data_IF_815742534896
#
_entry.id   IF_815742534896
#
_cell.length_a   1.000
_cell.length_b   1.000
_cell.length_c   1.000
_cell.angle_alpha   90.00
_cell.angle_beta   90.00
_cell.angle_gamma   90.00
#
_symmetry.space_group_name_H-M   'P 1'
#
loop_
_entity.id
_entity.type
_entity.pdbx_description
1 polymer ?
#
# COMPACT_ATOMS: atom_id res chain seq x y z
N UNK A 1 -11.09 14.65 -0.06
CA UNK A 1 -11.85 13.23 -0.14
C UNK A 1 -10.19 13.26 -1.22
N UNK A 2 -10.10 11.29 -2.14
CA UNK A 2 -9.29 11.30 -2.83
C UNK A 2 -9.59 11.33 -4.16
N UNK A 3 -8.88 11.11 -5.18
CA UNK A 3 -8.93 10.33 -6.57
C UNK A 3 -8.35 9.02 -7.05
N UNK A 4 -8.99 8.14 -7.28
CA UNK A 4 -8.75 6.88 -8.13
C UNK A 4 -8.41 7.15 -9.31
N UNK A 5 -6.73 6.98 -9.78
CA UNK A 5 -6.25 6.74 -11.12
C UNK A 5 -6.23 5.21 -11.33
N UNK A 6 -7.24 4.67 -12.03
CA UNK A 6 -6.45 3.46 -12.74
C UNK A 6 -5.77 3.38 -13.52
N UNK A 7 -4.87 2.49 -14.17
CA UNK A 7 -4.01 1.80 -14.45
C UNK A 7 -3.79 0.80 -15.26
N UNK A 8 -3.85 0.26 -16.17
CA UNK A 8 -3.71 -1.08 -16.61
C UNK A 8 -2.47 -1.28 -16.34
N UNK A 9 -1.79 -2.99 -16.24
CA UNK A 9 -0.57 -3.45 -15.33
C UNK A 9 0.48 -3.72 -16.81
N UNK A 10 0.15 -3.19 -17.58
CA UNK A 10 1.28 -3.16 -18.98
C UNK A 10 2.70 -2.11 -18.86
N UNK A 11 1.93 -1.08 -18.51
CA UNK A 11 2.67 0.28 -19.09
C UNK A 11 3.84 0.78 -17.72
N UNK A 12 3.77 0.19 -16.76
CA UNK A 12 4.34 0.55 -15.44
C UNK A 12 5.29 -0.16 -14.63
N UNK A 13 6.22 -0.38 -15.13
CA UNK A 13 7.24 -1.58 -14.66
C UNK A 13 8.67 -0.79 -14.78
N UNK A 14 8.72 -0.06 -13.72
CA UNK A 14 10.43 0.03 -13.61
C UNK A 14 10.62 1.16 -12.21
N UNK A 15 9.70 1.10 -10.94
CA UNK A 15 10.09 1.58 -9.83
C UNK A 15 10.12 1.27 -8.45
N UNK A 16 11.54 1.62 -7.60
CA UNK A 16 12.12 0.93 -6.20
C UNK A 16 10.85 0.92 -5.42
N UNK A 17 10.28 0.10 -5.20
CA UNK A 17 9.22 0.10 -3.93
C UNK A 17 9.82 0.17 -2.66
N UNK A 18 9.44 0.86 -1.70
CA UNK A 18 9.57 0.49 -0.01
C UNK A 18 8.45 -0.60 1.03
N UNK A 19 9.23 -1.41 1.22
CA UNK A 19 8.72 -2.10 2.13
C UNK A 19 7.99 -1.63 3.07
N UNK A 20 7.17 -0.41 3.80
CA UNK A 20 6.47 -0.43 4.81
C UNK A 20 4.99 -0.87 4.95
N UNK A 21 4.74 -1.83 5.36
CA UNK A 21 3.52 -2.87 6.17
C UNK A 21 2.60 -1.72 6.69
N UNK A 22 1.92 -0.66 5.83
CA UNK A 22 0.78 0.39 6.11
C UNK A 22 -0.62 -0.41 5.93
N UNK A 23 -1.28 -0.63 6.97
CA UNK A 23 -2.83 -1.10 6.54
C UNK A 23 -3.69 0.04 6.44
N UNK A 24 -4.30 0.11 5.31
CA UNK A 24 -4.82 1.28 4.66
C UNK A 24 -6.40 1.17 4.59
N UNK A 25 -7.49 2.06 5.47
CA UNK A 25 -8.86 1.49 5.37
C UNK A 25 -9.29 2.37 3.99
N UNK A 26 -10.57 1.78 3.33
CA UNK A 26 -10.99 2.51 2.55
C UNK A 26 -12.67 2.90 3.02
N UNK A 27 -13.34 3.86 2.52
CA UNK A 27 -14.71 3.98 2.55
C UNK A 27 -15.15 4.73 1.88
N UNK A 28 -16.81 4.19 1.54
CA UNK A 28 -17.78 4.56 0.49
C UNK A 28 -18.83 5.77 0.89
N UNK A 29 -19.20 6.87 0.23
CA UNK A 29 -20.11 7.68 0.29
C UNK A 29 -21.78 6.97 1.03
N UNK A 30 -22.15 6.12 -0.04
CA UNK A 30 -23.43 5.74 -0.25
C UNK A 30 -23.95 4.61 0.56
N UNK A 31 -22.77 3.53 0.36
CA UNK A 31 -22.61 2.36 1.70
C UNK A 31 -21.74 1.89 1.62
N UNK A 32 -20.88 2.43 3.27
CA UNK A 32 -19.36 2.80 3.06
C UNK A 32 -19.32 0.94 3.65
N UNK A 33 -18.87 0.35 2.47
CA UNK A 33 -17.75 -0.94 2.45
C UNK A 33 -16.29 -0.77 3.09
N UNK A 34 -16.14 -1.04 4.49
CA UNK A 34 -14.55 -0.88 5.06
C UNK A 34 -14.02 -1.82 4.96
N UNK A 35 -12.54 -1.54 4.23
CA UNK A 35 -11.86 -2.55 4.00
C UNK A 35 -10.49 -2.25 3.63
N UNK A 36 -10.00 -3.51 4.44
CA UNK A 36 -7.98 -3.06 4.40
C UNK A 36 -7.29 -3.31 3.44
N UNK A 37 -6.53 -2.78 2.89
CA UNK A 37 -5.78 -2.72 1.94
C UNK A 37 -4.12 -2.56 2.26
N UNK A 38 -3.24 -3.33 1.58
CA UNK A 38 -1.63 -3.26 1.69
C UNK A 38 -1.26 -2.17 1.08
N UNK A 39 -0.69 -0.83 1.32
CA UNK A 39 0.12 0.57 0.56
C UNK A 39 1.10 -0.61 0.03
N UNK A 40 1.60 -0.38 -1.35
CA UNK A 40 2.54 -0.90 -2.22
C UNK A 40 3.95 -0.15 -1.54
N UNK A 41 3.60 1.45 -1.89
CA UNK A 41 4.61 2.50 -2.08
C UNK A 41 4.15 3.44 -2.29
N UNK A 42 5.07 4.49 -2.30
CA UNK A 42 4.84 6.58 -3.22
C UNK A 42 5.37 6.28 -4.38
N UNK A 43 4.67 7.01 -5.10
CA UNK A 43 5.12 7.14 -6.49
C UNK A 43 4.95 9.05 -6.53
N UNK A 44 6.08 9.25 -6.84
CA UNK A 44 5.86 11.06 -7.00
C UNK A 44 5.49 11.25 -8.67
N UNK A 45 5.15 12.26 -9.07
CA UNK A 45 4.85 12.76 -10.64
C UNK A 45 6.18 13.73 -11.22
N UNK A 46 6.39 13.10 -12.23
CA UNK A 46 7.44 13.69 -13.55
C UNK A 46 7.29 15.41 -13.27
N UNK A 47 6.22 16.05 -13.21
CA UNK A 47 5.92 17.55 -13.24
C UNK A 47 5.80 18.37 -11.81
N UNK A 48 5.54 16.84 -10.50
CA UNK A 48 5.18 17.71 -9.27
C UNK A 48 5.79 16.29 -8.03
N UNK A 49 7.12 16.93 -7.83
CA UNK A 49 7.97 15.48 -7.66
C UNK A 49 6.93 15.37 -5.60
N UNK A 50 7.00 17.16 -5.55
CA UNK A 50 6.49 16.96 -4.12
C UNK A 50 4.89 16.15 -3.88
N UNK A 51 4.32 16.18 -5.20
CA UNK A 51 3.26 15.03 -5.34
C UNK A 51 3.07 13.77 -5.12
N UNK A 52 3.40 13.12 -3.67
CA UNK A 52 3.39 11.54 -3.87
C UNK A 52 2.11 10.84 -3.62
N UNK A 53 1.87 10.27 -4.66
CA UNK A 53 1.07 9.64 -5.18
C UNK A 53 0.97 8.07 -4.68
N UNK A 54 -0.29 7.75 -4.02
CA UNK A 54 -0.51 6.19 -3.52
C UNK A 54 -0.25 5.20 -4.19
N UNK A 55 -0.12 3.66 -3.71
CA UNK A 55 0.56 2.76 -4.91
C UNK A 55 -0.28 1.88 -4.00
N UNK A 56 -1.25 1.13 -4.83
CA UNK A 56 -2.03 -0.19 -4.25
C UNK A 56 -2.55 -1.27 -5.05
N UNK A 57 -1.95 -2.41 -5.66
CA UNK A 57 -2.46 -3.79 -5.71
C UNK A 57 -3.75 -4.56 -5.70
N UNK A 58 -4.84 -4.46 -5.94
CA UNK A 58 -5.94 -5.12 -5.55
C UNK A 58 -6.36 -6.53 -6.70
N UNK A 59 -6.48 -7.58 -6.49
CA UNK A 59 -7.16 -8.13 -7.11
C UNK A 59 -8.39 -7.70 -7.87
N UNK A 60 -8.33 -7.44 -9.28
CA UNK A 60 -9.73 -7.29 -10.25
C UNK A 60 -11.13 -7.94 -9.62
N UNK A 61 -10.91 -9.10 -9.72
CA UNK A 61 -12.02 -9.67 -9.20
C UNK A 61 -12.41 -9.50 -8.03
N UNK A 62 -12.14 -8.50 -7.03
CA UNK A 62 -12.81 -8.19 -5.35
C UNK A 62 -13.65 -7.22 -5.86
N UNK A 63 -14.84 -7.31 -4.85
CA UNK A 63 -16.11 -6.10 -4.81
C UNK A 63 -15.38 -4.96 -4.84
N UNK A 64 -14.51 -5.01 -4.28
CA UNK A 64 -13.38 -3.19 -3.95
C UNK A 64 -13.00 -2.81 -5.42
N UNK A 65 -12.43 -3.90 -6.16
CA UNK A 65 -12.18 -3.14 -7.67
C UNK A 65 -13.27 -2.32 -8.17
N UNK A 66 -14.36 -3.51 -8.89
CA UNK A 66 -15.76 -3.02 -8.77
C UNK A 66 -16.40 -1.39 -8.32
N UNK A 67 -15.69 -1.45 -7.37
CA UNK A 67 -16.38 -0.35 -6.11
C UNK A 67 -15.48 1.09 -6.67
N UNK A 68 -13.94 1.16 -6.66
CA UNK A 68 -13.43 1.71 -7.15
C UNK A 68 -13.34 2.00 -8.46
N UNK A 69 -13.70 1.54 -9.22
CA UNK A 69 -14.54 1.74 -10.68
C UNK A 69 -15.86 2.26 -11.00
N UNK A 70 -16.67 2.16 -10.11
CA UNK A 70 -18.17 2.56 -10.13
C UNK A 70 -18.25 4.02 -9.21
N UNK A 71 -16.75 4.19 -8.55
CA UNK A 71 -16.73 5.72 -7.75
C UNK A 71 -15.56 5.93 -7.31
N UNK A 72 -14.90 6.92 -7.88
CA UNK A 72 -12.96 7.06 -7.77
C UNK A 72 -13.19 7.77 -6.96
N UNK A 73 -13.82 8.60 -6.16
CA UNK A 73 -13.92 9.17 -4.90
C UNK A 73 -14.01 8.38 -3.79
N UNK A 74 -12.77 8.23 -3.04
CA UNK A 74 -12.43 7.38 -1.68
C UNK A 74 -11.51 7.81 -0.92
N UNK A 75 -12.50 7.45 0.66
CA UNK A 75 -11.91 8.19 1.70
C UNK A 75 -10.60 7.08 1.91
N UNK A 76 -9.48 7.48 2.78
CA UNK A 76 -8.31 6.33 3.05
C UNK A 76 -8.02 7.16 4.58
N UNK A 77 -8.15 5.85 5.95
CA UNK A 77 -7.70 5.83 6.80
C UNK A 77 -7.13 5.37 7.11
N UNK A 78 -5.14 6.12 7.63
CA UNK A 78 -4.06 5.06 7.75
C UNK A 78 -3.66 5.67 9.56
N UNK A 79 -3.91 4.53 10.16
CA UNK A 79 -3.21 4.30 11.06
C UNK A 79 -1.48 4.25 11.92
N UNK A 80 -1.01 5.10 12.71
CA UNK A 80 0.55 5.02 12.29
C UNK A 80 0.26 3.98 14.50
N UNK A 81 0.72 3.01 14.41
CA UNK A 81 1.18 2.15 15.83
C UNK A 81 2.60 2.43 15.90
N UNK A 82 3.00 4.10 16.14
CA UNK A 82 4.70 4.09 16.00
C UNK A 82 5.00 3.62 17.84
N UNK A 83 5.45 2.25 17.62
CA UNK A 83 6.00 1.49 18.62
C UNK A 83 7.62 1.60 19.02
N UNK A 84 7.39 2.79 18.55
CA UNK A 84 9.14 3.24 18.53
C UNK A 84 9.52 3.96 20.01
N UNK A 85 10.27 3.25 21.07
CA UNK A 85 10.36 3.77 22.09
C UNK A 85 11.68 5.15 22.26
N UNK A 86 10.94 5.97 22.79
CA UNK A 86 11.80 7.20 22.94
C UNK A 86 13.38 6.92 23.27
N UNK A 87 14.10 7.11 22.09
CA UNK A 87 15.86 6.55 21.86
C UNK A 87 15.92 8.07 22.66
N UNK A 88 16.29 7.80 23.92
CA UNK A 88 17.30 9.26 25.03
C UNK A 88 18.35 8.89 24.48
N UNK A 89 19.19 9.40 23.42
CA UNK A 89 20.53 9.47 23.23
C UNK A 89 21.08 10.38 24.17
N UNK A 90 21.36 10.41 25.65
CA UNK A 90 22.68 11.00 25.86
C UNK A 90 23.93 10.38 25.45
N UNK A 91 24.37 12.46 25.24
CA UNK A 91 25.22 12.18 24.20
C UNK A 91 26.04 11.67 25.28
N UNK A 92 27.62 11.05 24.46
CA UNK A 92 29.00 10.28 24.93
C UNK A 92 29.42 9.17 24.17
N UNK A 93 29.57 9.80 22.90
CA UNK A 93 30.20 8.70 22.08
C UNK A 93 31.22 9.48 20.65
N UNK A 94 32.56 9.12 20.34
CA UNK A 94 32.91 10.02 19.54
C UNK A 94 32.06 8.74 18.09
N UNK A 95 32.42 9.87 17.01
CA UNK A 95 32.67 9.18 15.55
C UNK A 95 33.15 8.27 15.13
N UNK A 96 32.17 7.55 14.17
CA UNK A 96 32.73 6.15 13.38
C UNK A 96 31.73 6.24 11.98
N UNK A 97 32.68 5.85 11.05
CA UNK A 97 32.16 6.34 9.42
C UNK A 97 31.57 5.16 9.12
N UNK A 98 30.13 4.90 9.25
CA UNK A 98 29.14 4.27 9.06
C UNK A 98 28.89 3.51 7.59
N UNK A 99 29.66 2.57 6.99
CA UNK A 99 29.21 2.38 5.20
C UNK A 99 27.79 1.86 5.42
N UNK A 100 27.42 2.23 4.62
CA UNK A 100 25.37 2.59 3.93
C UNK A 100 25.50 1.03 3.11
N UNK A 101 24.98 -0.12 3.69
CA UNK A 101 24.16 -1.39 3.39
C UNK A 101 23.28 -0.88 2.14
N UNK A 102 23.75 -1.42 1.38
CA UNK A 102 22.77 -1.47 0.15
C UNK A 102 21.33 -2.24 0.41
N UNK A 103 20.30 -1.55 0.54
CA UNK A 103 19.24 -2.08 0.37
C UNK A 103 18.49 -3.08 -0.47
N UNK A 104 18.80 -4.00 -0.51
CA UNK A 104 18.16 -5.49 -1.56
C UNK A 104 16.53 -5.10 -1.49
N UNK A 105 16.55 -5.12 -3.26
CA UNK A 105 15.15 -5.01 -3.91
C UNK A 105 14.21 -6.28 -3.22
N UNK A 106 13.41 -5.81 -3.07
CA UNK A 106 12.07 -7.42 -2.77
C UNK A 106 10.46 -6.95 -4.20
N UNK A 107 10.71 -7.65 -4.81
CA UNK A 107 9.50 -7.59 -5.58
C UNK A 107 8.32 -8.62 -5.35
N UNK A 108 6.62 -7.77 -5.15
CA UNK A 108 6.18 -8.32 -4.87
C UNK A 108 5.13 -9.03 -5.64
N UNK A 109 4.54 -10.07 -5.34
CA UNK A 109 2.78 -10.77 -6.36
C UNK A 109 1.80 -10.30 -5.48
N UNK A 110 0.92 -11.01 -5.90
CA UNK A 110 -0.24 -11.79 -5.44
C UNK A 110 -0.07 -12.91 -4.63
N UNK A 111 -0.32 -13.40 -3.52
CA UNK A 111 -0.62 -15.28 -3.21
C UNK A 111 -1.65 -15.46 -3.77
N UNK A 112 -1.45 -16.30 -4.79
CA UNK A 112 -2.11 -17.59 -4.98
C UNK A 112 -1.47 -18.87 -3.73
N UNK A 113 -2.52 -19.27 -3.30
CA UNK A 113 -2.14 -20.21 -2.45
C UNK A 113 -2.06 -21.51 -3.05
N UNK A 114 -0.58 -22.03 -2.59
CA UNK A 114 -0.10 -23.12 -2.86
C UNK A 114 -0.61 -24.27 -2.62
N UNK A 115 -1.46 -25.40 -2.75
CA UNK A 115 -2.18 -26.33 -1.53
C UNK A 115 -3.76 -26.00 -1.69
N UNK A 116 -3.97 -24.70 -1.58
CA UNK A 116 -5.69 -24.14 -1.49
C UNK A 116 -6.40 -24.14 -2.54
N UNK A 117 -7.26 -25.01 -2.86
CA UNK A 117 -8.25 -24.15 -4.08
C UNK A 117 -9.01 -22.90 -3.94
N UNK A 118 -8.12 -21.91 -4.61
CA UNK A 118 -8.80 -20.24 -4.63
C UNK A 118 -9.67 -20.11 -5.46
N UNK A 119 -10.92 -20.35 -4.36
CA UNK A 119 -12.40 -20.44 -4.57
C UNK A 119 -12.11 -18.92 -4.96
N UNK A 120 -13.51 -18.80 -5.42
CA UNK A 120 -14.37 -17.26 -5.69
C UNK A 120 -14.01 -16.38 -4.22
N UNK A 121 -13.69 -15.03 -4.59
CA UNK A 121 -13.27 -14.37 -3.54
C UNK A 121 -14.85 -14.58 -2.87
N UNK A 122 -14.48 -15.08 -1.27
CA UNK A 122 -15.81 -15.48 -0.54
C UNK A 122 -16.03 -16.91 -0.34
N UNK A 123 -15.54 -17.32 -0.93
CA UNK A 123 -15.92 -19.37 -0.22
C UNK A 123 -15.52 -19.65 0.80
N UNK A 124 -15.34 -20.28 1.77
CA UNK A 124 -14.93 -20.91 2.95
C UNK A 124 -13.51 -21.46 2.59
N UNK A 125 -12.46 -20.53 3.64
CA UNK A 125 -11.44 -21.57 4.04
C UNK A 125 -11.69 -22.68 5.01
N UNK A 126 -11.23 -23.66 4.81
CA UNK A 126 -11.33 -24.76 5.92
C UNK A 126 -9.46 -25.27 6.70
N UNK A 127 -9.03 -24.90 5.72
CA UNK A 127 -7.69 -24.27 6.37
C UNK A 127 -6.99 -23.36 7.55
N UNK A 128 -6.65 -24.22 8.85
CA UNK A 128 -6.22 -23.23 9.97
C UNK A 128 -5.13 -22.04 10.21
N UNK A 129 -5.40 -21.23 10.92
CA UNK A 129 -4.97 -19.74 10.43
C UNK A 129 -3.15 -19.92 11.11
N UNK A 130 -2.74 -21.32 11.63
CA UNK A 130 -1.16 -21.74 11.95
C UNK A 130 -0.34 -22.07 10.51
N UNK A 131 -0.83 -21.94 9.25
CA UNK A 131 -0.47 -22.37 7.88
C UNK A 131 0.28 -21.26 7.81
N UNK A 132 0.10 -19.93 8.10
CA UNK A 132 0.44 -18.41 8.13
C UNK A 132 1.36 -17.80 8.39
N UNK A 133 2.26 -18.49 9.22
CA UNK A 133 3.35 -17.99 10.51
C UNK A 133 5.02 -18.37 9.66
N UNK A 134 4.97 -19.74 9.67
CA UNK A 134 6.23 -19.95 8.68
C UNK A 134 6.51 -19.57 7.31
N UNK A 135 5.93 -18.48 6.56
CA UNK A 135 5.97 -18.28 5.50
C UNK A 135 7.20 -17.04 5.36
N UNK A 136 8.42 -17.29 5.57
CA UNK A 136 9.32 -16.81 5.19
C UNK A 136 9.71 -16.31 3.57
N UNK A 137 9.44 -14.88 3.25
CA UNK A 137 8.86 -14.81 1.82
C UNK A 137 10.48 -14.48 0.76
N UNK A 138 11.19 -15.25 1.03
CA UNK A 138 12.54 -15.81 -0.08
C UNK A 138 12.00 -16.18 -1.59
N UNK A 139 12.19 -15.50 -2.44
CA UNK A 139 11.61 -15.17 -4.11
C UNK A 139 12.02 -16.35 -5.28
N UNK A 140 11.74 -17.65 -5.06
CA UNK A 140 12.56 -18.18 -6.22
C UNK A 140 11.89 -17.24 -7.34
N UNK A 141 12.54 -17.32 -8.98
CA UNK A 141 12.15 -16.97 -9.63
C UNK A 141 11.46 -18.69 -10.41
N UNK A 142 9.97 -18.65 -11.43
CA UNK A 142 9.53 -19.52 -11.47
C UNK A 142 10.53 -21.11 -12.14
N UNK A 143 10.20 -22.09 -11.91
CA UNK A 143 11.21 -22.85 -12.39
C UNK A 143 10.66 -23.37 -13.68
N UNK A 144 11.10 -23.55 -15.01
CA UNK A 144 10.71 -23.47 -16.42
C UNK A 144 9.77 -24.35 -16.74
N UNK A 145 8.99 -24.91 -15.46
CA UNK A 145 7.83 -25.64 -16.31
C UNK A 145 7.11 -25.05 -16.68
N UNK A 146 6.18 -25.20 -17.83
CA UNK A 146 5.09 -24.16 -18.30
C UNK A 146 4.04 -24.19 -17.28
N UNK A 147 3.62 -25.04 -16.51
CA UNK A 147 2.65 -25.35 -15.63
C UNK A 147 3.08 -24.06 -14.47
N UNK A 148 3.58 -24.12 -13.68
CA UNK A 148 4.08 -23.04 -12.72
C UNK A 148 4.12 -20.88 -13.54
N UNK A 149 4.48 -21.43 -14.36
CA UNK A 149 4.76 -20.66 -15.74
C UNK A 149 3.04 -19.78 -16.11
N UNK A 150 2.29 -20.32 -16.38
CA UNK A 150 0.74 -20.40 -16.58
C UNK A 150 0.27 -20.07 -15.26
N UNK A 151 0.20 -20.47 -14.69
CA UNK A 151 -0.71 -20.04 -12.98
C UNK A 151 0.17 -18.80 -12.70
N UNK A 152 1.54 -18.61 -12.31
CA UNK A 152 1.92 -17.26 -12.40
C UNK A 152 1.60 -15.81 -13.14
N UNK A 153 1.22 -15.81 -14.49
CA UNK A 153 0.40 -15.66 -15.47
C UNK A 153 -0.57 -15.22 -15.33
N UNK A 154 -1.66 -15.86 -14.96
CA UNK A 154 -2.71 -15.98 -14.62
C UNK A 154 -3.12 -15.40 -13.32
N UNK A 155 -2.13 -15.73 -12.20
CA UNK A 155 -1.96 -15.05 -11.61
C UNK A 155 -1.80 -13.31 -11.79
N UNK A 156 -0.67 -13.23 -12.61
CA UNK A 156 -0.37 -11.47 -12.43
C UNK A 156 -2.25 -10.57 -13.07
N UNK A 157 -2.21 -11.64 -14.27
CA UNK A 157 -3.48 -10.71 -15.07
C UNK A 157 -4.75 -10.63 -14.20
N UNK A 158 -4.45 -11.02 -12.81
CA UNK A 158 -5.81 -10.83 -11.99
C UNK A 158 -5.07 -9.55 -11.06
N UNK A 159 -4.41 -9.05 -11.25
CA UNK A 159 -3.64 -7.69 -10.53
C UNK A 159 -3.99 -6.38 -11.41
N UNK A 160 -4.81 -5.35 -10.37
CA UNK A 160 -4.98 -4.08 -11.25
C UNK A 160 -3.59 -3.36 -10.17
N UNK A 161 -3.32 -2.36 -11.15
CA UNK A 161 -2.45 -1.06 -10.61
C UNK A 161 -3.72 0.07 -10.37
N UNK A 162 -3.38 0.19 -8.80
CA UNK A 162 -4.37 1.79 -8.66
C UNK A 162 -3.21 2.32 -7.75
N UNK A 163 -3.63 3.53 -8.94
CA UNK A 163 -3.06 4.71 -7.97
C UNK A 163 -4.13 5.45 -7.42
N UNK A 164 -3.67 6.42 -6.76
CA UNK A 164 -4.51 7.45 -5.81
C UNK A 164 -3.81 8.33 -5.43
N UNK A 165 -4.55 9.70 -5.94
CA UNK A 165 -3.98 10.97 -5.47
C UNK A 165 -5.17 11.89 -4.86
N UNK A 166 -4.15 11.83 -3.17
CA UNK A 166 -5.18 12.78 -2.54
C UNK A 166 -5.02 14.21 -2.70
N UNK A 167 -6.40 14.95 -2.77
CA UNK A 167 -6.73 16.02 -2.62
C UNK A 167 -6.43 16.56 -1.54
N UNK A 168 -6.87 15.73 -0.64
CA UNK A 168 -7.49 16.41 1.16
C UNK A 168 -6.44 15.57 1.94
N UNK A 169 -5.58 15.97 2.69
CA UNK A 169 -5.18 14.97 3.80
C UNK A 169 -5.38 15.44 5.21
N UNK A 170 -5.83 14.91 6.39
CA UNK A 170 -6.18 15.26 7.71
C UNK A 170 -5.33 14.82 8.34
N UNK A 171 -4.29 14.59 9.04
CA UNK A 171 -3.17 14.72 9.52
C UNK A 171 -3.08 14.97 11.51
N UNK A 172 -2.99 13.48 12.21
CA UNK A 172 -3.59 13.71 13.43
C UNK A 172 -2.40 13.55 14.49
N UNK A 173 -2.28 14.40 14.89
CA UNK A 173 -1.06 14.37 16.32
C UNK A 173 -1.45 13.70 17.09
N UNK A 174 -1.92 12.51 17.41
CA UNK A 174 -2.23 12.23 19.01
C UNK A 174 -1.29 12.32 19.99
N UNK A 175 -1.48 13.44 20.83
CA UNK A 175 -0.34 13.12 22.40
C UNK A 175 -1.07 13.36 23.50
N UNK A 176 -0.54 13.29 24.62
CA UNK A 176 -1.31 12.76 25.68
C UNK A 176 -2.15 14.06 26.63
N UNK A 177 -1.54 15.30 25.88
CA UNK A 177 -2.09 16.37 26.49
C UNK A 177 -2.94 17.03 25.18
N UNK A 178 -2.43 17.19 23.97
CA UNK A 178 -3.12 18.35 23.01
C UNK A 178 -2.91 17.14 22.09
N UNK A 179 -4.60 16.96 21.24
CA UNK A 179 -4.36 16.75 20.03
C UNK A 179 -4.47 17.72 19.29
N UNK A 180 -3.79 17.34 17.80
CA UNK A 180 -3.13 18.82 16.69
C UNK A 180 -4.12 18.15 15.60
N UNK A 181 -4.61 18.70 14.92
CA UNK A 181 -5.18 18.47 13.63
C UNK A 181 -4.40 19.67 12.68
N UNK A 182 -3.57 18.78 11.41
CA UNK A 182 -3.38 19.15 10.56
C UNK A 182 -3.71 18.93 8.97
N UNK A 183 -5.01 19.64 8.59
CA UNK A 183 -5.29 19.64 7.02
C UNK A 183 -4.73 20.02 6.09
N UNK A 184 -4.06 19.12 5.51
CA UNK A 184 -3.55 19.60 4.01
C UNK A 184 -4.88 19.56 3.12
N UNK A 185 -4.56 20.62 2.03
CA UNK A 185 -5.38 20.37 0.31
C UNK A 185 -4.93 21.03 -0.42
N UNK A 186 -5.07 20.74 -1.73
CA UNK A 186 -4.44 21.09 -3.30
C UNK A 186 -5.01 21.94 -3.49
N UNK A 187 -4.47 23.18 -3.30
CA UNK A 187 -5.00 24.29 -4.05
C UNK A 187 -5.24 24.60 -5.51
N UNK A 188 -5.68 25.33 -6.38
CA UNK A 188 -6.33 25.33 -7.54
C UNK A 188 -5.10 25.21 -8.99
N UNK A 189 -4.08 25.61 -8.39
CA UNK A 189 -2.43 26.22 -8.54
C UNK A 189 -1.33 24.98 -8.21
N UNK A 190 -1.88 23.83 -7.66
CA UNK A 190 -0.61 22.53 -7.15
C UNK A 190 -0.22 23.08 -6.39
N UNK A 191 0.23 23.94 -5.16
CA UNK A 191 0.06 24.81 -4.22
C UNK A 191 -0.24 24.15 -3.38
N UNK A 192 0.24 23.24 -2.39
CA UNK A 192 -0.40 22.56 -1.07
C UNK A 192 -0.63 23.87 0.37
N UNK A 193 -1.69 23.81 0.36
CA UNK A 193 -1.98 24.75 1.93
C UNK A 193 -2.38 23.82 3.12
N UNK A 194 -1.88 24.01 4.09
CA UNK A 194 -2.21 23.63 5.70
C UNK A 194 -2.81 24.63 6.65
N UNK A 195 -3.95 24.11 7.08
CA UNK A 195 -4.29 25.04 8.39
C UNK A 195 -4.07 23.37 9.51
N UNK A 196 -3.74 24.29 10.60
CA UNK A 196 -3.62 23.66 11.95
C UNK A 196 -4.69 24.52 12.81
N UNK A 197 -5.45 23.07 13.14
CA UNK A 197 -6.57 22.83 14.24
C UNK A 197 -6.58 22.75 15.25
#
# INVERSE_FOLDING_TARGET
>A
MARVIAATSSDLITQKLSNSHRLTRLRWVLRPHVRSLGCRGFISRTDDPSHALLLYTPDVRTPKTAQMIANPHVQLDTSFTSTVPPVSVLNGGQNTSGRQSGSKYSKMRARSCKGVTVGRPGSRCDSGQAEFENLSLELDEPRPDDTEKRLWEMSLSNLALVVIEPQEVDYVELTPMLNRHTRFWRASGGKEQALVL
#
